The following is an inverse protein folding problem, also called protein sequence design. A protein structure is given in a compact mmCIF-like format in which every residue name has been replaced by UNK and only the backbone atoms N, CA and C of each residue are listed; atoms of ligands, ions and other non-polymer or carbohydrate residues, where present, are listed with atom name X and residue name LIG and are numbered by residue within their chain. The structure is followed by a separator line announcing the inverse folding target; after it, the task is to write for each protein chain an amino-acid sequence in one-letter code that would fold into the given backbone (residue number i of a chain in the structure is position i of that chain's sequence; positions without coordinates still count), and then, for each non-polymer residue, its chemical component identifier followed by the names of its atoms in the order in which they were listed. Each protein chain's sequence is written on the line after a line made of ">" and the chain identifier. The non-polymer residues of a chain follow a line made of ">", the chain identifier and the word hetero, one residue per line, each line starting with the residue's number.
data_IF_148656223132
#
_entry.id   IF_148656223132
#
_cell.length_a   1.000
_cell.length_b   1.000
_cell.length_c   1.000
_cell.angle_alpha   90.00
_cell.angle_beta   90.00
_cell.angle_gamma   90.00
#
_symmetry.space_group_name_H-M   'P 1'
#
loop_
_entity.id
_entity.type
_entity.pdbx_description
1 polymer ?
#
# COMPACT_ATOMS: atom_id res chain seq x y z
N UNK A 1 21.47 -25.55 -16.92
CA UNK A 1 21.05 -25.30 -15.38
C UNK A 1 21.69 -23.46 -14.98
N UNK A 2 20.92 -22.93 -14.75
CA UNK A 2 19.61 -22.86 -14.06
C UNK A 2 19.30 -20.86 -14.69
N UNK A 3 18.28 -21.25 -15.53
CA UNK A 3 16.78 -19.97 -15.72
C UNK A 3 16.03 -19.47 -14.65
N UNK A 4 14.98 -20.70 -14.48
CA UNK A 4 13.82 -20.23 -13.40
C UNK A 4 14.01 -20.16 -12.58
N UNK A 5 14.89 -20.00 -11.45
CA UNK A 5 14.97 -19.55 -9.89
C UNK A 5 14.92 -18.17 -10.19
N UNK A 6 16.35 -17.76 -10.79
CA UNK A 6 17.04 -16.53 -11.55
C UNK A 6 15.81 -15.65 -11.93
N UNK A 7 15.02 -15.95 -12.53
CA UNK A 7 14.55 -15.28 -13.63
C UNK A 7 12.75 -15.20 -12.20
N UNK A 8 12.96 -16.23 -11.38
CA UNK A 8 11.64 -16.30 -10.46
C UNK A 8 11.96 -15.28 -9.62
N UNK A 9 13.62 -15.01 -9.05
CA UNK A 9 13.92 -13.96 -8.79
C UNK A 9 13.81 -12.70 -8.75
N UNK A 10 14.25 -12.32 -10.38
CA UNK A 10 14.18 -11.01 -10.69
C UNK A 10 12.69 -10.61 -10.68
N UNK A 11 11.80 -11.52 -11.10
CA UNK A 11 10.21 -10.96 -10.95
C UNK A 11 9.68 -10.89 -9.72
N UNK A 12 9.87 -11.28 -8.50
CA UNK A 12 9.72 -11.29 -7.11
C UNK A 12 10.35 -10.81 -6.69
N UNK A 13 11.42 -10.04 -6.80
CA UNK A 13 12.46 -8.69 -5.83
C UNK A 13 11.65 -7.71 -5.97
N UNK A 14 11.88 -6.93 -4.39
CA UNK A 14 11.36 -6.13 -4.07
C UNK A 14 12.09 -4.79 -3.02
N UNK A 15 12.11 -3.85 -3.56
CA UNK A 15 12.99 -2.93 -2.35
C UNK A 15 13.04 -2.42 -1.06
N UNK A 16 12.20 -3.20 -0.54
CA UNK A 16 12.29 -3.44 0.64
C UNK A 16 13.52 -3.80 1.47
N UNK A 17 14.10 -2.72 2.84
CA UNK A 17 14.51 -3.52 3.72
C UNK A 17 13.85 -3.48 4.84
N UNK A 18 14.58 -4.32 5.92
CA UNK A 18 14.00 -4.77 6.83
C UNK A 18 13.98 -3.62 8.37
N UNK A 19 14.83 -2.44 7.68
CA UNK A 19 15.26 -1.01 8.91
C UNK A 19 14.00 -0.08 8.17
N UNK A 20 13.42 -0.50 7.16
CA UNK A 20 12.41 0.55 6.57
C UNK A 20 11.03 0.77 7.55
N UNK A 21 10.63 -0.19 8.43
CA UNK A 21 9.69 -0.37 8.67
C UNK A 21 10.18 0.11 10.35
N UNK A 22 9.54 1.38 10.64
CA UNK A 22 10.16 2.17 12.07
C UNK A 22 8.19 2.05 12.84
N UNK A 23 8.46 0.34 13.27
CA UNK A 23 7.27 -0.06 14.23
C UNK A 23 7.63 0.23 15.33
N UNK A 24 7.49 0.61 16.51
CA UNK A 24 7.65 0.90 17.77
C UNK A 24 6.49 -0.29 18.37
N UNK A 25 6.78 -0.80 19.37
CA UNK A 25 6.19 -1.70 20.29
C UNK A 25 4.42 -1.91 20.78
N UNK A 26 4.06 -0.58 20.43
CA UNK A 26 2.79 -0.07 20.66
C UNK A 26 1.80 0.31 19.50
N UNK A 27 2.84 0.37 18.20
CA UNK A 27 2.36 0.50 16.80
C UNK A 27 1.85 -0.56 15.92
N UNK A 28 0.63 -0.52 15.18
CA UNK A 28 0.94 -1.22 13.89
C UNK A 28 1.24 -1.11 13.00
N UNK A 29 1.74 -1.60 12.38
CA UNK A 29 2.36 -1.19 10.80
C UNK A 29 1.68 0.23 10.16
N UNK A 30 0.26 0.05 10.34
CA UNK A 30 -0.79 1.03 10.12
C UNK A 30 -0.08 3.08 11.08
N UNK A 31 0.12 2.46 12.38
CA UNK A 31 0.26 3.06 13.82
C UNK A 31 -0.48 2.95 14.85
N UNK A 32 -1.03 4.19 15.56
CA UNK A 32 -2.01 3.71 16.32
C UNK A 32 -3.63 3.99 15.97
N UNK A 33 -3.78 2.39 16.45
CA UNK A 33 -5.63 2.14 15.79
C UNK A 33 -6.62 2.66 16.43
N UNK A 34 -5.93 3.06 17.77
CA UNK A 34 -7.49 4.05 18.43
C UNK A 34 -7.36 5.60 17.79
N UNK A 35 -6.10 6.29 17.24
CA UNK A 35 -6.21 7.64 16.56
C UNK A 35 -6.66 7.76 15.17
N UNK A 36 -6.10 6.13 14.25
CA UNK A 36 -6.75 5.87 13.19
C UNK A 36 -8.61 5.74 12.99
N UNK A 37 -8.64 5.24 13.66
CA UNK A 37 -10.05 4.51 13.74
C UNK A 37 -10.61 6.19 14.31
N UNK A 38 -10.58 6.99 15.10
CA UNK A 38 -11.31 8.22 15.08
C UNK A 38 -10.68 9.22 14.18
N UNK A 39 -10.42 9.52 12.95
CA UNK A 39 -9.46 10.32 12.07
C UNK A 39 -10.84 10.52 11.02
N UNK A 40 -11.53 12.08 11.16
CA UNK A 40 -12.56 11.64 10.28
C UNK A 40 -12.45 12.19 8.86
N UNK A 41 -11.32 12.71 8.49
CA UNK A 41 -10.79 13.69 7.42
C UNK A 41 -10.88 12.31 6.23
N UNK A 42 -10.63 12.67 5.11
CA UNK A 42 -9.82 11.96 4.11
C UNK A 42 -8.79 11.33 4.00
N UNK A 43 -9.26 10.17 3.55
CA UNK A 43 -7.76 8.95 3.66
C UNK A 43 -7.78 9.02 2.62
N UNK A 44 -6.46 8.10 1.89
CA UNK A 44 -5.83 7.52 0.70
C UNK A 44 -5.28 6.65 0.82
N UNK A 45 -5.58 5.35 0.56
CA UNK A 45 -4.84 4.01 0.70
C UNK A 45 -4.22 3.40 -0.29
N UNK A 46 -3.06 3.22 -0.56
CA UNK A 46 -2.21 3.23 -1.56
C UNK A 46 -1.10 1.99 -1.34
N UNK A 47 -1.07 0.81 -2.23
CA UNK A 47 -0.01 -0.14 -2.01
C UNK A 47 0.24 -0.62 -3.51
N UNK A 48 1.16 -1.46 -3.83
CA UNK A 48 1.84 -2.19 -4.54
C UNK A 48 1.05 -3.19 -5.02
N UNK A 49 0.75 -3.61 -6.52
CA UNK A 49 -0.37 -5.10 -6.77
C UNK A 49 0.79 -6.59 -6.13
N UNK A 50 1.90 -5.79 -5.99
CA UNK A 50 2.83 -7.43 -5.70
C UNK A 50 3.46 -7.01 -4.39
N UNK A 51 2.85 -6.21 -3.50
CA UNK A 51 3.52 -5.86 -2.23
C UNK A 51 3.50 -7.37 -1.19
N UNK A 52 4.91 -7.45 -0.91
CA UNK A 52 4.83 -8.45 -0.54
C UNK A 52 4.78 -8.59 1.09
N UNK A 53 4.90 -7.63 1.68
CA UNK A 53 4.81 -7.16 3.27
C UNK A 53 3.43 -6.90 3.93
N UNK A 54 2.76 -6.45 2.72
CA UNK A 54 1.36 -6.33 3.21
C UNK A 54 0.32 -7.50 2.43
N UNK A 55 0.16 -7.98 0.94
CA UNK A 55 -0.50 -8.88 0.97
C UNK A 55 0.11 -10.20 0.08
N UNK A 56 1.38 -10.51 0.32
CA UNK A 56 2.11 -11.60 -0.12
C UNK A 56 2.07 -11.97 -1.61
N UNK A 57 2.19 -10.42 -2.24
CA UNK A 57 2.17 -10.44 -3.26
C UNK A 57 1.28 -10.46 -4.83
N UNK A 58 0.09 -10.53 -3.77
CA UNK A 58 -1.20 -10.51 -4.64
C UNK A 58 -2.19 -9.27 -3.98
N UNK A 59 -2.48 -8.15 -3.72
CA UNK A 59 -3.26 -7.41 -3.48
C UNK A 59 -4.44 -6.79 -4.25
N UNK A 60 -4.40 -7.43 -5.19
CA UNK A 60 -5.93 -7.70 -6.42
C UNK A 60 -6.80 -9.00 -5.91
N UNK A 61 -6.82 -9.21 -4.72
CA UNK A 61 -7.39 -10.73 -4.52
C UNK A 61 -8.82 -9.87 -3.57
N UNK A 62 -9.68 -11.66 -3.30
CA UNK A 62 -10.71 -11.28 -2.57
C UNK A 62 -10.69 -10.56 -1.66
N UNK A 63 -9.55 -10.70 -0.62
CA UNK A 63 -9.40 -9.66 0.35
C UNK A 63 -7.71 -8.86 0.35
N UNK A 64 -9.29 -8.29 -0.18
CA UNK A 64 -7.93 -6.76 -0.73
C UNK A 64 -7.17 -5.82 0.12
N UNK A 65 -6.14 -6.01 0.81
CA UNK A 65 -6.06 -5.54 2.03
C UNK A 65 -6.07 -3.87 2.44
N UNK A 66 -6.03 -2.28 1.15
CA UNK A 66 -6.09 -1.57 0.83
C UNK A 66 -7.33 -1.62 1.35
N UNK A 67 -8.65 -1.74 0.36
CA UNK A 67 -10.14 -1.79 0.90
C UNK A 67 -10.19 -2.03 2.40
N UNK A 68 -9.96 -3.18 2.72
CA UNK A 68 -9.69 -3.13 4.62
C UNK A 68 -9.30 -2.24 5.08
N UNK A 69 -8.33 -1.74 4.82
CA UNK A 69 -7.44 -0.70 5.49
C UNK A 69 -8.44 0.70 5.50
N UNK A 70 -9.29 0.68 5.09
CA UNK A 70 -10.26 1.90 4.98
C UNK A 70 -10.95 1.36 5.84
N UNK A 71 -11.92 0.22 5.47
CA UNK A 71 -12.89 0.02 6.09
C UNK A 71 -12.98 -0.53 7.82
N UNK A 72 -11.59 -0.70 8.07
CA UNK A 72 -11.49 -1.41 9.38
C UNK A 72 -10.58 -0.62 10.51
N UNK A 73 -9.54 0.05 9.74
CA UNK A 73 -8.17 1.02 10.25
C UNK A 73 -9.13 2.42 10.38
N UNK A 74 -9.40 2.96 9.38
CA UNK A 74 -10.36 4.25 9.16
C UNK A 74 -11.45 4.40 9.13
N UNK A 75 -12.03 3.77 10.28
CA UNK A 75 -13.80 3.62 10.00
C UNK A 75 -14.63 5.11 10.06
N UNK A 76 -14.22 5.66 11.02
CA UNK A 76 -14.74 7.26 10.52
C UNK A 76 -14.30 8.06 9.55
N UNK A 77 -13.22 7.85 8.72
CA UNK A 77 -12.90 8.68 7.64
C UNK A 77 -13.96 9.04 6.96
N UNK A 78 -14.08 10.33 6.21
CA UNK A 78 -15.24 10.69 5.10
C UNK A 78 -14.93 9.73 3.79
N UNK A 79 -16.11 8.76 3.81
CA UNK A 79 -16.15 8.19 2.61
C UNK A 79 -16.51 8.56 1.51
N UNK A 80 -17.05 9.53 0.94
CA UNK A 80 -17.23 10.53 -0.25
C UNK A 80 -15.61 10.91 -1.03
N UNK A 81 -14.87 11.64 -0.15
CA UNK A 81 -13.42 11.50 -0.44
C UNK A 81 -12.33 10.65 -0.16
N UNK A 82 -12.69 9.48 0.59
CA UNK A 82 -11.43 8.43 0.38
C UNK A 82 -11.59 7.88 -0.58
N UNK A 83 -10.06 7.28 -0.69
CA UNK A 83 -9.91 6.18 -2.02
C UNK A 83 -8.82 4.98 -1.64
N UNK A 84 -9.12 3.72 -2.01
CA UNK A 84 -8.07 2.59 -2.08
C UNK A 84 -7.54 2.40 -3.37
N UNK A 85 -6.50 2.03 -2.97
CA UNK A 85 -6.10 1.72 -4.90
C UNK A 85 -5.01 0.89 -4.53
N UNK A 86 -4.72 -0.07 -5.89
CA UNK A 86 -3.59 -0.80 -5.90
C UNK A 86 -2.73 -0.68 -7.14
N UNK A 87 -1.22 0.00 -7.37
CA UNK A 87 -0.86 0.11 -8.67
C UNK A 87 -0.42 -0.57 -9.01
N UNK A 88 -0.73 -1.17 -10.41
CA UNK A 88 -0.40 -2.54 -10.78
C UNK A 88 0.99 -2.58 -11.21
N UNK A 89 1.85 -3.95 -11.36
CA UNK A 89 3.22 -4.14 -11.50
C UNK A 89 4.44 -3.57 -10.51
N UNK A 90 3.73 -3.24 -9.44
CA UNK A 90 4.78 -2.70 -8.19
C UNK A 90 4.98 -3.42 -7.03
N UNK A 91 5.99 -3.56 -6.17
CA UNK A 91 6.01 -4.30 -5.22
C UNK A 91 5.77 -2.83 -4.02
N UNK A 92 6.41 -3.00 -2.66
CA UNK A 92 6.11 -2.09 -1.56
C UNK A 92 6.42 -0.60 -1.74
N UNK A 93 7.42 -0.58 -2.28
CA UNK A 93 8.42 1.09 -2.41
C UNK A 93 7.76 2.02 -3.94
N UNK A 94 6.52 1.76 -3.66
CA UNK A 94 5.86 2.99 -5.00
C UNK A 94 6.67 4.22 -5.28
N UNK A 95 7.08 4.85 -4.42
CA UNK A 95 8.37 5.71 -5.14
C UNK A 95 9.21 5.90 -5.66
N UNK A 96 10.28 4.74 -5.61
CA UNK A 96 11.42 4.49 -6.46
C UNK A 96 11.01 3.67 -7.49
N UNK A 97 9.99 3.32 -7.82
CA UNK A 97 9.65 2.28 -8.98
C UNK A 97 9.49 3.00 -10.46
N UNK A 98 9.88 2.00 -11.42
CA UNK A 98 9.93 2.46 -12.52
C UNK A 98 8.03 3.35 -13.01
N UNK A 99 7.60 3.34 -12.47
CA UNK A 99 5.72 3.86 -12.84
C UNK A 99 5.41 4.26 -11.90
N UNK A 100 6.54 5.36 -10.46
CA UNK A 100 6.07 5.82 -9.81
C UNK A 100 5.65 7.47 -10.43
N UNK A 101 6.04 7.65 -11.44
CA UNK A 101 5.22 8.80 -11.97
C UNK A 101 3.44 8.50 -12.15
N UNK A 102 3.00 7.46 -12.14
CA UNK A 102 1.54 6.98 -12.05
C UNK A 102 1.32 6.94 -10.83
N UNK A 103 2.14 6.70 -9.92
CA UNK A 103 1.48 6.25 -8.37
C UNK A 103 1.25 8.06 -7.47
N UNK A 104 2.51 9.05 -8.50
CA UNK A 104 2.29 10.21 -7.78
C UNK A 104 1.11 10.56 -8.48
N UNK A 105 0.45 10.84 -10.03
CA UNK A 105 -0.57 10.80 -10.69
C UNK A 105 -1.74 10.39 -9.88
N UNK A 106 -2.17 9.54 -9.36
CA UNK A 106 -2.86 9.02 -8.55
C UNK A 106 -3.18 10.40 -7.13
N UNK A 107 -2.08 10.25 -6.40
CA UNK A 107 -2.24 11.18 -5.49
C UNK A 107 -2.39 12.65 -5.45
N UNK A 108 -1.79 13.21 -6.65
CA UNK A 108 -2.04 14.42 -7.29
C UNK A 108 -3.28 14.75 -7.18
N UNK A 109 -4.40 13.76 -8.49
CA UNK A 109 -5.55 13.47 -8.86
C UNK A 109 -6.66 13.03 -7.78
N UNK A 110 -6.25 12.81 -6.53
CA UNK A 110 -6.85 12.86 -5.25
C UNK A 110 -7.00 14.05 -4.90
N UNK A 111 -5.90 14.72 -4.34
CA UNK A 111 -5.52 15.81 -3.66
C UNK A 111 -6.63 16.68 -4.23
N UNK A 112 -6.33 16.89 -5.85
CA UNK A 112 -7.61 17.92 -6.53
C UNK A 112 -8.75 17.96 -6.56
N UNK A 113 -9.40 16.56 -6.19
CA UNK A 113 -10.51 16.03 -5.42
C UNK A 113 -11.19 16.93 -4.25
N UNK A 114 -10.33 17.09 -3.15
CA UNK A 114 -11.23 17.31 -1.82
C UNK A 114 -11.09 18.56 -1.73
#
# INVERSE_FOLDING_TARGET
>A
MRPLVLQASIASLQTTTLGEMLITPDAAVAGNVTVLKAFTGSVMVLTGENDYSVCGFSCNGKDNPVEATLRNVFISANPERSEARVVPGTGHNLNPHLNAAETYGYMIDWVRKL
#
